data_IF_456970391736
#
_entry.id   IF_456970391736
#
_cell.length_a   1.000
_cell.length_b   1.000
_cell.length_c   1.000
_cell.angle_alpha   90.00
_cell.angle_beta   90.00
_cell.angle_gamma   90.00
#
_symmetry.space_group_name_H-M   'P 1'
#
loop_
_entity.id
_entity.type
_entity.pdbx_description
1 polymer ?
#
# COMPACT_ATOMS: atom_id res chain seq x y z
N UNK A 1 13.16 -9.19 -9.44
CA UNK A 1 13.38 -7.81 -9.51
C UNK A 1 14.28 -7.84 -8.25
N UNK A 2 15.41 -6.83 -8.54
CA UNK A 2 16.60 -7.01 -7.88
C UNK A 2 16.57 -6.02 -6.15
N UNK A 3 15.69 -5.57 -5.21
CA UNK A 3 16.40 -4.47 -4.42
C UNK A 3 16.70 -4.73 -2.90
N UNK A 4 17.47 -3.90 -2.63
CA UNK A 4 18.23 -4.26 -1.18
C UNK A 4 16.83 -4.44 -0.31
N UNK A 5 16.89 -5.39 0.65
CA UNK A 5 16.08 -5.40 2.13
C UNK A 5 16.47 -5.26 3.17
N UNK A 6 15.92 -5.33 4.17
CA UNK A 6 16.45 -5.09 5.80
C UNK A 6 17.50 -5.93 5.97
N UNK A 7 17.82 -7.30 4.99
CA UNK A 7 18.71 -8.31 5.68
C UNK A 7 19.91 -7.74 5.10
N UNK A 8 19.85 -7.07 4.13
CA UNK A 8 21.81 -6.17 2.97
C UNK A 8 22.08 -5.16 3.92
N UNK A 9 21.78 -5.10 5.01
CA UNK A 9 21.97 -3.53 5.58
C UNK A 9 22.47 -4.00 6.99
N UNK A 10 23.60 -3.29 7.96
CA UNK A 10 23.24 -3.34 9.41
C UNK A 10 23.22 -2.48 9.86
N UNK A 11 21.70 -2.77 10.51
CA UNK A 11 21.11 -1.94 11.39
C UNK A 11 21.51 -1.61 12.80
N UNK A 12 22.33 -2.41 13.83
CA UNK A 12 22.63 -2.48 14.81
C UNK A 12 22.97 -1.17 15.34
N UNK A 13 22.64 -0.36 16.59
CA UNK A 13 22.60 0.73 16.76
C UNK A 13 22.00 1.94 15.93
N UNK A 14 21.71 1.60 14.80
CA UNK A 14 21.18 2.87 14.21
C UNK A 14 19.56 3.16 14.30
N UNK A 15 19.44 4.69 14.06
CA UNK A 15 18.14 4.98 13.89
C UNK A 15 17.20 4.13 12.59
N UNK A 16 16.37 3.71 12.88
CA UNK A 16 15.70 3.11 11.16
C UNK A 16 14.46 3.71 11.28
N UNK A 17 14.05 4.67 10.20
CA UNK A 17 12.94 5.15 9.90
C UNK A 17 12.27 4.04 9.02
N UNK A 18 10.91 3.71 9.28
CA UNK A 18 10.49 2.90 9.10
C UNK A 18 8.95 2.92 8.39
N UNK A 19 8.60 3.40 7.20
CA UNK A 19 7.50 3.59 6.86
C UNK A 19 6.27 2.37 6.54
N UNK A 20 5.73 2.41 7.32
CA UNK A 20 4.64 1.09 7.61
C UNK A 20 2.72 1.44 6.90
N UNK A 21 2.26 0.50 6.78
CA UNK A 21 0.73 1.04 6.13
C UNK A 21 -0.19 0.34 7.86
N UNK A 22 -0.46 1.48 8.23
CA UNK A 22 -1.18 0.85 9.43
C UNK A 22 -2.53 2.04 8.99
N UNK A 23 -3.06 2.22 8.27
CA UNK A 23 -4.08 2.68 7.46
C UNK A 23 -5.05 1.70 7.94
N UNK A 24 -5.59 1.70 9.17
CA UNK A 24 -6.51 0.59 9.69
C UNK A 24 -8.29 1.39 10.18
N UNK A 25 -8.74 0.32 9.55
CA UNK A 25 -10.60 1.00 9.98
C UNK A 25 -10.79 0.99 11.13
N UNK A 26 -11.40 2.21 11.39
CA UNK A 26 -12.01 2.44 13.42
C UNK A 26 -13.15 2.61 12.74
N UNK A 27 -13.80 2.37 14.46
CA UNK A 27 -14.60 2.81 14.60
C UNK A 27 -15.35 2.92 15.57
N UNK A 28 -15.65 4.03 16.52
CA UNK A 28 -15.38 5.04 17.97
C UNK A 28 -14.34 4.74 19.07
N UNK A 29 -13.35 5.43 18.07
CA UNK A 29 -12.07 5.31 18.42
C UNK A 29 -10.96 3.93 18.80
N UNK A 30 -11.84 3.12 18.18
CA UNK A 30 -11.40 1.33 18.52
C UNK A 30 -10.93 0.82 16.64
N UNK A 31 -10.43 0.41 16.93
CA UNK A 31 -9.69 -0.68 15.27
C UNK A 31 -10.82 -2.03 15.61
N UNK A 32 -11.11 -1.77 14.21
CA UNK A 32 -12.42 -2.95 13.57
C UNK A 32 -11.65 -4.03 13.14
N UNK A 33 -10.13 -4.19 12.35
CA UNK A 33 -9.63 -5.07 11.68
C UNK A 33 -7.90 -4.35 11.91
N UNK A 34 -6.76 -5.68 12.89
CA UNK A 34 -5.41 -4.82 12.96
C UNK A 34 -4.83 -5.81 11.76
N UNK A 35 -5.49 -6.49 10.75
CA UNK A 35 -4.82 -7.42 9.55
C UNK A 35 -3.53 -6.65 9.63
N UNK A 36 -3.35 -5.43 8.97
CA UNK A 36 -2.11 -4.88 8.68
C UNK A 36 -1.23 -3.53 9.82
N UNK A 37 -1.57 -3.76 10.70
CA UNK A 37 -0.63 -4.15 11.83
C UNK A 37 0.00 -5.43 11.95
N UNK A 38 -0.55 -6.56 11.74
CA UNK A 38 0.08 -8.02 12.07
C UNK A 38 0.95 -8.11 10.79
N UNK A 39 0.51 -7.33 9.55
CA UNK A 39 1.40 -7.65 8.31
C UNK A 39 2.72 -7.12 8.51
N UNK A 40 2.89 -5.80 9.21
CA UNK A 40 4.13 -5.20 9.29
C UNK A 40 4.57 -5.60 10.95
N UNK A 41 4.42 -6.43 11.24
CA UNK A 41 5.55 -7.27 12.42
C UNK A 41 6.84 -8.04 12.17
N UNK A 42 6.49 -8.65 10.99
CA UNK A 42 7.94 -9.28 10.90
C UNK A 42 9.06 -8.58 10.58
N UNK A 43 9.10 -7.42 9.91
CA UNK A 43 9.88 -6.47 9.59
C UNK A 43 10.70 -5.43 10.98
N UNK A 44 8.92 -5.26 12.17
CA UNK A 44 9.43 -4.13 12.90
C UNK A 44 10.31 -5.62 13.76
N UNK A 45 9.50 -6.68 14.13
CA UNK A 45 9.98 -7.31 15.21
C UNK A 45 11.87 -7.94 14.41
N UNK A 46 11.83 -8.04 13.00
CA UNK A 46 13.67 -8.17 12.93
C UNK A 46 14.20 -7.13 13.51
N UNK A 47 14.01 -5.79 12.90
CA UNK A 47 14.91 -4.60 13.29
C UNK A 47 14.42 -4.61 15.06
N UNK A 48 14.15 -4.68 15.82
CA UNK A 48 14.50 -4.79 16.93
C UNK A 48 15.26 -5.80 17.60
N UNK A 49 15.06 -6.95 17.08
CA UNK A 49 16.30 -8.28 17.53
C UNK A 49 17.51 -8.01 17.04
N UNK A 50 18.20 -7.02 15.84
CA UNK A 50 18.71 -6.46 14.94
C UNK A 50 19.39 -5.27 15.81
N UNK A 51 18.90 -5.25 16.99
CA UNK A 51 19.27 -3.83 17.72
C UNK A 51 19.46 -2.46 17.26
N UNK A 52 18.21 -2.12 16.40
CA UNK A 52 17.73 -1.10 15.61
C UNK A 52 16.82 0.12 16.56
N UNK A 53 17.05 1.34 16.48
CA UNK A 53 16.04 2.24 17.11
C UNK A 53 14.91 2.42 15.96
N UNK A 54 13.96 1.90 16.50
CA UNK A 54 12.71 1.27 15.20
C UNK A 54 11.71 2.71 15.44
N UNK A 55 11.48 3.32 14.21
CA UNK A 55 11.10 5.16 13.73
C UNK A 55 10.28 4.83 13.19
N UNK A 56 8.76 4.12 13.79
CA UNK A 56 7.53 4.07 12.98
C UNK A 56 6.72 5.20 12.01
N UNK A 57 6.46 5.20 11.10
CA UNK A 57 5.94 6.39 10.41
C UNK A 57 4.29 5.08 9.80
N UNK A 58 3.17 6.34 9.67
CA UNK A 58 2.14 5.81 9.09
C UNK A 58 1.49 7.32 9.06
N UNK A 59 0.16 6.87 7.83
CA UNK A 59 -0.62 7.47 7.67
C UNK A 59 -1.89 6.53 8.52
N UNK A 60 -3.13 7.36 8.39
CA UNK A 60 -4.40 7.03 8.58
C UNK A 60 -5.10 8.24 8.36
N UNK A 61 -6.15 7.46 7.15
CA UNK A 61 -7.42 8.16 7.05
C UNK A 61 -6.70 9.28 6.02
N UNK A 62 -7.93 10.37 5.54
CA UNK A 62 -7.38 11.42 4.98
C UNK A 62 -7.64 12.91 5.83
N UNK A 63 -6.82 13.07 6.27
CA UNK A 63 -6.59 14.62 7.02
C UNK A 63 -6.57 15.73 6.27
N UNK A 64 -5.92 15.46 5.37
CA UNK A 64 -6.07 16.57 4.64
C UNK A 64 -4.84 17.95 5.29
N UNK A 65 -3.82 17.27 5.52
CA UNK A 65 -2.54 17.94 6.18
C UNK A 65 -3.39 19.11 7.19
N UNK A 66 -4.01 18.87 7.90
CA UNK A 66 -4.50 19.45 9.25
C UNK A 66 -4.64 18.42 10.59
N UNK A 67 -4.63 18.53 11.47
CA UNK A 67 -5.07 17.39 12.76
C UNK A 67 -6.03 17.12 12.58
N UNK A 68 -6.40 16.33 13.23
CA UNK A 68 -7.88 15.51 13.30
C UNK A 68 -7.75 14.85 13.88
N UNK A 69 -8.56 14.92 15.48
CA UNK A 69 -7.87 14.03 16.57
C UNK A 69 -8.11 12.40 16.31
N UNK A 70 -9.27 12.20 15.34
CA UNK A 70 -9.84 10.65 15.52
C UNK A 70 -9.01 10.50 14.44
N UNK A 71 -8.10 10.96 14.09
CA UNK A 71 -7.20 10.88 13.42
C UNK A 71 -5.61 10.29 13.50
N UNK A 72 -5.44 10.67 15.01
CA UNK A 72 -4.54 10.24 15.57
C UNK A 72 -4.00 8.81 15.92
N UNK A 73 -2.72 8.34 15.88
CA UNK A 73 -2.45 6.76 16.21
C UNK A 73 -1.99 6.44 17.22
N UNK A 74 -2.92 7.13 18.48
CA UNK A 74 -2.79 6.93 19.87
C UNK A 74 -3.55 4.87 19.88
N UNK A 75 -4.69 5.01 19.36
CA UNK A 75 -4.92 3.24 19.23
C UNK A 75 -4.35 2.68 18.61
N UNK A 76 -3.62 2.70 17.68
CA UNK A 76 -2.85 1.99 16.88
C UNK A 76 -1.23 1.59 17.53
N UNK A 77 -0.48 2.58 18.43
CA UNK A 77 0.22 2.30 19.84
C UNK A 77 -0.04 1.38 20.08
N UNK A 78 -1.05 1.43 21.00
CA UNK A 78 -1.28 0.69 21.99
C UNK A 78 -2.24 -0.52 21.72
N UNK A 79 -2.14 -0.85 20.42
CA UNK A 79 -2.67 -1.79 19.71
C UNK A 79 -1.26 -2.99 19.38
N UNK A 80 -0.26 -1.88 18.83
CA UNK A 80 1.09 -2.16 18.44
C UNK A 80 2.29 -2.91 19.89
N UNK A 81 1.56 -2.02 20.67
CA UNK A 81 2.38 -2.74 21.89
C UNK A 81 1.90 -3.64 22.69
N UNK A 82 0.43 -4.18 22.61
CA UNK A 82 -0.18 -5.59 22.90
C UNK A 82 0.62 -6.57 22.25
N UNK A 83 0.61 -6.45 20.29
CA UNK A 83 1.42 -7.49 19.62
C UNK A 83 2.61 -7.75 19.78
N UNK A 84 3.51 -6.47 20.09
CA UNK A 84 4.76 -6.39 20.42
C UNK A 84 5.01 -7.30 22.00
N UNK A 85 4.54 -7.20 22.78
CA UNK A 85 4.70 -7.37 24.29
C UNK A 85 5.96 -6.72 24.83
N UNK A 86 6.11 -5.41 23.80
CA UNK A 86 6.40 -4.46 24.62
C UNK A 86 5.83 -2.84 24.31
N UNK A 87 6.28 -1.89 25.07
CA UNK A 87 5.66 -0.58 25.11
C UNK A 87 6.36 -0.09 23.74
N UNK A 88 5.63 0.80 23.01
CA UNK A 88 5.60 1.81 21.81
C UNK A 88 5.32 3.13 22.44
N UNK A 89 6.50 3.63 22.41
CA UNK A 89 6.56 5.41 22.83
C UNK A 89 5.78 5.71 21.62
N UNK A 90 4.68 6.83 21.48
CA UNK A 90 4.24 7.80 20.58
C UNK A 90 4.41 9.53 20.91
N UNK A 91 4.75 9.97 19.77
CA UNK A 91 4.83 11.47 19.94
C UNK A 91 3.45 11.97 19.00
N UNK A 92 2.93 13.21 19.48
CA UNK A 92 2.28 13.92 18.84
C UNK A 92 2.36 14.65 17.89
N UNK A 93 3.86 14.95 17.53
CA UNK A 93 4.32 14.91 15.98
C UNK A 93 4.82 14.23 15.36
N UNK A 94 5.30 14.05 13.96
CA UNK A 94 6.27 13.24 13.22
C UNK A 94 7.32 13.74 12.87
N UNK A 95 7.74 15.56 13.11
CA UNK A 95 9.27 15.30 12.95
C UNK A 95 9.22 16.48 14.12
N UNK A 96 10.38 17.33 14.37
CA UNK A 96 10.61 18.76 14.90
C UNK A 96 11.19 17.83 16.79
N UNK A 97 11.33 19.24 17.38
CA UNK A 97 12.33 18.93 18.78
C UNK A 97 11.74 17.79 19.85
N UNK A 98 10.58 17.96 20.31
CA UNK A 98 10.01 17.06 20.48
C UNK A 98 9.93 15.36 20.61
N UNK A 99 10.20 15.11 18.71
CA UNK A 99 10.28 13.74 18.31
C UNK A 99 11.84 13.77 18.44
N UNK A 100 12.55 14.36 18.07
CA UNK A 100 14.15 14.41 18.01
C UNK A 100 14.42 13.93 19.96
N UNK A 101 14.40 14.71 20.77
CA UNK A 101 13.96 14.11 22.29
C UNK A 101 13.62 13.05 22.62
N UNK A 102 12.63 12.70 21.84
CA UNK A 102 12.14 10.99 22.04
C UNK A 102 13.47 10.19 21.51
N UNK A 103 13.36 10.44 20.34
CA UNK A 103 14.35 9.62 19.36
C UNK A 103 15.94 9.26 20.61
N UNK A 104 16.07 10.99 21.12
CA UNK A 104 18.02 10.85 21.74
C UNK A 104 17.72 9.50 23.02
N UNK A 105 16.32 9.58 23.81
CA UNK A 105 16.04 8.82 24.28
C UNK A 105 15.84 7.10 24.28
N UNK A 106 16.28 7.23 22.88
CA UNK A 106 16.01 5.52 22.95
C UNK A 106 16.93 4.66 22.80
N UNK A 107 16.86 3.34 23.56
CA UNK A 107 17.62 2.47 23.28
C UNK A 107 17.74 1.62 22.43
N UNK A 108 18.97 0.42 21.87
CA UNK A 108 18.59 -0.96 20.71
C UNK A 108 17.55 -1.41 20.91
N UNK A 109 16.38 -1.68 20.10
CA UNK A 109 15.06 -2.69 20.29
C UNK A 109 14.17 -1.82 20.55
N UNK A 110 14.03 -0.59 21.10
CA UNK A 110 13.51 -0.09 21.36
C UNK A 110 12.23 0.65 20.17
N UNK A 111 10.67 1.26 20.25
CA UNK A 111 9.92 1.19 19.52
C UNK A 111 9.48 2.69 19.61
N UNK A 112 9.47 3.68 18.57
CA UNK A 112 9.14 4.98 18.67
C UNK A 112 7.78 4.74 17.43
N UNK A 113 6.50 5.53 17.40
CA UNK A 113 5.62 5.50 16.58
C UNK A 113 5.06 7.00 16.75
N UNK A 114 5.68 7.97 15.09
CA UNK A 114 5.28 9.06 14.90
C UNK A 114 3.92 9.25 14.50
N UNK A 115 3.90 10.83 14.56
CA UNK A 115 1.98 10.88 14.72
C UNK A 115 1.93 10.80 13.44
N UNK A 116 0.53 10.75 12.50
CA UNK A 116 0.26 10.72 10.96
C UNK A 116 0.66 11.55 10.67
N UNK A 117 1.48 11.14 9.91
CA UNK A 117 2.08 11.85 8.25
C UNK A 117 1.04 12.51 7.66
N UNK A 118 0.13 12.23 7.30
CA UNK A 118 -0.63 13.59 6.35
C UNK A 118 -1.54 14.56 7.29
N UNK A 119 -1.18 14.58 8.55
CA UNK A 119 -1.20 15.90 9.41
C UNK A 119 -0.37 17.09 8.91
N UNK A 120 0.16 16.58 8.27
CA UNK A 120 1.56 17.83 7.57
C UNK A 120 0.79 18.10 6.17
N UNK A 121 0.77 19.25 5.79
CA UNK A 121 0.41 19.44 4.01
C UNK A 121 1.52 18.78 2.84
N UNK A 122 2.40 19.02 3.31
CA UNK A 122 3.69 18.59 2.46
C UNK A 122 3.96 17.05 2.27
N UNK A 123 3.00 16.39 3.18
CA UNK A 123 3.07 14.81 2.82
C UNK A 123 3.12 14.30 1.48
N UNK A 124 1.84 14.79 1.53
CA UNK A 124 0.97 14.40 -0.18
C UNK A 124 1.38 15.05 -0.85
N UNK A 125 2.43 16.39 -0.65
CA UNK A 125 2.72 17.28 -2.44
C UNK A 125 4.65 16.81 -2.62
N UNK A 126 5.10 15.30 -2.04
CA UNK A 126 6.36 15.27 -1.70
C UNK A 126 6.96 16.77 -1.40
N UNK A 127 6.79 17.08 -0.15
CA UNK A 127 7.68 18.80 0.30
C UNK A 127 9.17 18.19 0.49
N UNK A 128 10.11 18.86 -0.50
CA UNK A 128 11.47 18.32 -0.27
C UNK A 128 12.08 18.92 1.78
N UNK A 129 11.50 19.58 2.15
CA UNK A 129 12.01 20.14 3.32
C UNK A 129 11.10 19.09 4.39
N UNK A 130 10.02 19.03 3.99
CA UNK A 130 9.43 17.65 5.02
C UNK A 130 10.14 16.58 5.08
N UNK A 131 10.55 16.18 3.62
CA UNK A 131 11.47 15.04 3.34
C UNK A 131 12.45 15.20 4.23
N UNK A 132 13.68 15.69 4.03
CA UNK A 132 14.45 16.39 4.78
C UNK A 132 14.26 16.14 6.10
N UNK A 133 13.31 16.60 7.05
CA UNK A 133 12.93 16.50 8.21
C UNK A 133 12.75 15.32 9.32
N UNK A 134 12.33 14.48 8.14
CA UNK A 134 12.12 13.05 8.40
C UNK A 134 13.60 12.04 8.75
N UNK A 135 14.00 12.77 7.24
CA UNK A 135 15.87 11.79 6.77
C UNK A 135 16.97 12.80 8.24
N UNK A 136 16.38 13.73 8.86
CA UNK A 136 17.32 13.54 9.98
C UNK A 136 17.26 12.66 11.39
N UNK A 137 15.91 12.27 11.11
CA UNK A 137 15.61 11.09 11.79
C UNK A 137 16.12 10.02 12.35
N UNK A 138 16.67 9.71 11.16
CA UNK A 138 17.43 8.58 10.56
C UNK A 138 18.54 8.34 10.21
N UNK A 139 19.26 6.86 10.08
CA UNK A 139 20.37 6.96 9.51
C UNK A 139 20.05 5.89 8.23
N UNK A 140 18.92 5.28 8.27
CA UNK A 140 18.43 4.46 7.11
C UNK A 140 16.73 4.40 6.97
N UNK A 141 16.31 4.54 5.46
CA UNK A 141 15.17 4.40 5.51
C UNK A 141 14.75 2.63 5.26
N UNK A 142 13.40 2.56 5.60
CA UNK A 142 13.15 0.84 5.34
C UNK A 142 12.01 1.41 5.09
N UNK A 143 11.29 1.09 3.90
CA UNK A 143 10.24 0.78 3.56
C UNK A 143 9.19 -0.48 3.47
N UNK A 144 8.32 -0.28 4.43
CA UNK A 144 7.35 -1.90 4.42
C UNK A 144 5.69 -1.47 4.32
N UNK A 145 5.54 -0.63 3.30
CA UNK A 145 4.56 0.50 3.23
C UNK A 145 3.95 -0.17 1.69
N UNK A 146 4.30 -1.48 0.62
CA UNK A 146 3.63 -1.13 -0.38
C UNK A 146 2.35 -0.65 -0.66
N UNK A 147 1.34 -1.00 -0.29
CA UNK A 147 -0.14 -0.23 -0.35
C UNK A 147 -0.10 1.75 -0.11
N UNK A 148 1.22 2.20 -0.18
CA UNK A 148 1.19 3.29 0.01
C UNK A 148 2.20 3.65 -1.35
N UNK A 149 3.40 2.91 -2.01
CA UNK A 149 4.50 3.13 -2.61
C UNK A 149 4.09 3.44 -4.23
N UNK A 150 3.05 3.21 -4.48
CA UNK A 150 2.56 4.03 -5.23
C UNK A 150 1.87 5.54 -5.97
N UNK A 151 2.18 6.14 -4.52
CA UNK A 151 2.64 7.77 -4.75
C UNK A 151 3.42 8.39 -3.98
N UNK A 152 3.95 9.32 -4.89
CA UNK A 152 5.29 10.00 -4.62
C UNK A 152 5.33 10.92 -2.79
N UNK A 153 5.26 10.79 -1.76
CA UNK A 153 4.76 11.22 -0.79
C UNK A 153 6.14 11.49 -0.12
N UNK A 154 6.42 13.05 0.78
CA UNK A 154 7.89 12.74 1.33
C UNK A 154 8.27 11.69 2.41
N UNK A 155 7.23 10.91 2.66
CA UNK A 155 7.30 9.95 4.00
C UNK A 155 7.55 8.28 2.85
N UNK A 156 7.31 8.18 1.67
CA UNK A 156 7.28 6.94 0.85
C UNK A 156 8.56 7.21 -0.33
N UNK A 157 8.72 8.15 -0.40
CA UNK A 157 9.70 8.13 -1.98
C UNK A 157 10.72 9.47 -2.03
N UNK A 158 9.99 10.68 -1.18
CA UNK A 158 10.76 11.80 -1.24
C UNK A 158 11.95 11.53 -0.17
N UNK A 159 11.78 10.95 1.16
CA UNK A 159 13.19 10.53 2.29
C UNK A 159 14.27 9.67 1.81
N UNK A 160 13.66 8.70 0.60
CA UNK A 160 14.48 7.79 -0.14
C UNK A 160 16.06 8.37 -0.90
N UNK A 161 15.91 10.08 -1.33
CA UNK A 161 16.72 10.60 -1.50
C UNK A 161 17.94 11.16 -0.92
N UNK A 162 18.03 11.42 0.50
CA UNK A 162 18.54 11.72 1.72
C UNK A 162 19.14 10.80 2.65
N UNK A 163 18.48 9.23 2.31
CA UNK A 163 18.80 8.33 3.31
C UNK A 163 18.94 6.68 2.25
N UNK A 164 20.11 6.06 2.73
CA UNK A 164 20.10 4.70 2.25
C UNK A 164 18.62 4.05 2.45
N UNK A 165 17.92 3.59 0.93
CA UNK A 165 16.90 2.80 1.31
C UNK A 165 16.82 1.28 0.81
N UNK A 166 15.90 0.78 1.72
CA UNK A 166 15.99 -0.78 1.87
C UNK A 166 14.56 -1.25 2.20
N UNK A 167 14.28 -2.24 1.36
CA UNK A 167 12.86 -3.03 0.98
C UNK A 167 12.81 -3.75 2.60
N UNK A 168 11.58 -3.39 3.35
CA UNK A 168 10.97 -4.57 4.68
C UNK A 168 10.36 -5.50 4.02
N UNK A 169 10.14 -7.05 4.70
CA UNK A 169 9.53 -7.85 4.18
C UNK A 169 8.34 -8.06 3.49
N UNK A 170 7.65 -7.34 3.81
CA UNK A 170 6.46 -7.10 3.07
C UNK A 170 6.54 -6.67 1.66
N UNK A 171 7.19 -5.58 2.05
CA UNK A 171 7.29 -4.76 0.52
C UNK A 171 7.99 -5.56 -0.53
N UNK A 172 9.09 -6.70 0.18
CA UNK A 172 9.87 -7.70 -0.59
C UNK A 172 8.72 -8.68 -1.44
N UNK A 173 8.13 -9.32 -0.20
CA UNK A 173 6.76 -10.26 -0.75
C UNK A 173 6.05 -9.72 -2.00
N UNK A 174 5.72 -8.66 -2.07
CA UNK A 174 4.47 -7.99 -2.67
C UNK A 174 5.64 -7.46 -3.95
N UNK A 175 6.95 -7.01 -4.16
CA UNK A 175 7.74 -7.05 -5.16
C UNK A 175 7.76 -8.28 -5.87
N UNK A 176 8.13 -8.94 -5.23
CA UNK A 176 8.43 -10.92 -5.53
C UNK A 176 7.75 -11.44 -6.44
N UNK A 177 6.42 -11.45 -5.45
CA UNK A 177 5.18 -12.14 -6.44
C UNK A 177 4.20 -11.34 -7.47
N UNK A 178 4.68 -10.37 -7.21
CA UNK A 178 4.03 -9.18 -8.27
C UNK A 178 5.07 -9.20 -9.63
N UNK A 179 6.41 -8.90 -9.07
CA UNK A 179 7.41 -9.26 -10.06
C UNK A 179 7.35 -10.89 -10.73
N UNK A 180 7.12 -11.50 -10.51
CA UNK A 180 7.21 -12.77 -10.64
C UNK A 180 6.00 -13.19 -11.92
N UNK A 181 5.03 -12.62 -11.27
CA UNK A 181 3.36 -12.60 -11.89
C UNK A 181 3.81 -11.53 -13.45
N UNK A 182 4.28 -10.62 -13.34
CA UNK A 182 4.37 -9.89 -14.55
C UNK A 182 5.70 -10.13 -15.72
N UNK A 183 6.69 -10.59 -15.06
CA UNK A 183 7.93 -10.85 -15.81
C UNK A 183 8.19 -12.40 -16.17
N UNK A 184 7.92 -13.45 -15.43
CA UNK A 184 8.07 -15.13 -15.97
C UNK A 184 6.93 -15.76 -15.35
N UNK A 185 5.23 -16.05 -15.50
CA UNK A 185 4.52 -16.30 -14.81
C UNK A 185 4.45 -17.67 -15.09
N UNK A 186 4.12 -18.99 -14.22
CA UNK A 186 3.67 -19.61 -14.58
C UNK A 186 2.49 -19.98 -14.94
N UNK A 187 2.57 -21.26 -15.78
CA UNK A 187 1.32 -21.17 -16.72
C UNK A 187 0.81 -22.66 -16.80
N UNK A 188 -0.83 -22.78 -16.64
CA UNK A 188 -1.83 -21.53 -17.35
C UNK A 188 -2.02 -20.00 -16.09
N UNK A 189 -1.68 -19.01 -16.62
CA UNK A 189 -1.39 -17.74 -15.94
C UNK A 189 -2.94 -17.28 -16.25
N UNK A 190 -4.07 -17.44 -15.13
CA UNK A 190 -4.97 -16.64 -15.01
C UNK A 190 -5.63 -15.06 -14.28
N UNK A 191 -5.59 -14.38 -14.93
CA UNK A 191 -6.19 -12.81 -14.03
C UNK A 191 -7.32 -13.03 -14.12
N UNK A 192 -8.27 -12.99 -12.93
CA UNK A 192 -9.75 -12.45 -12.55
C UNK A 192 -9.44 -11.14 -12.10
N UNK A 193 -10.26 -10.56 -13.17
CA UNK A 193 -10.47 -8.60 -12.95
C UNK A 193 -12.16 -8.67 -12.38
N UNK A 194 -12.04 -7.92 -11.29
CA UNK A 194 -13.63 -7.66 -10.46
C UNK A 194 -13.08 -6.11 -10.41
N UNK A 195 -14.56 -5.29 -9.59
CA UNK A 195 -14.92 -3.94 -9.51
C UNK A 195 -15.86 -3.45 -10.09
N UNK A 196 -16.66 -2.15 -9.73
CA UNK A 196 -17.23 -1.51 -10.33
C UNK A 196 -17.34 -0.78 -11.35
N UNK A 197 -16.19 -0.55 -11.62
CA UNK A 197 -16.02 0.54 -13.17
C UNK A 197 -14.62 0.00 -13.79
N UNK A 198 -15.07 0.39 -15.53
CA UNK A 198 -14.12 -0.07 -16.45
C UNK A 198 -12.93 0.55 -15.99
N UNK A 199 -13.51 2.06 -16.00
CA UNK A 199 -12.12 3.00 -15.98
C UNK A 199 -10.81 2.53 -15.56
N UNK A 200 -11.41 2.29 -13.82
CA UNK A 200 -10.28 1.95 -12.46
C UNK A 200 -9.85 0.91 -13.22
N UNK A 201 -10.00 0.31 -14.23
CA UNK A 201 -8.79 -1.21 -14.66
C UNK A 201 -8.44 -1.12 -15.62
N UNK A 202 -8.78 -0.25 -16.84
CA UNK A 202 -8.18 0.10 -18.21
C UNK A 202 -7.25 -0.53 -18.27
N UNK A 203 -5.67 0.36 -17.69
CA UNK A 203 -3.99 0.17 -17.76
C UNK A 203 -3.72 -1.19 -17.18
N UNK A 204 -4.92 -2.21 -16.21
CA UNK A 204 -4.43 -3.34 -15.64
C UNK A 204 -4.69 -4.57 -16.75
N UNK A 205 -5.68 -4.30 -17.13
CA UNK A 205 -6.55 -4.83 -18.81
C UNK A 205 -5.63 -5.18 -19.88
N UNK A 206 -5.24 -3.82 -20.16
CA UNK A 206 -3.96 -3.40 -21.19
C UNK A 206 -2.65 -4.24 -20.64
N UNK A 207 -2.02 -4.19 -19.79
CA UNK A 207 -0.74 -4.83 -19.30
C UNK A 207 -1.09 -6.14 -19.24
N UNK A 208 -1.89 -7.27 -18.72
CA UNK A 208 -2.21 -8.39 -18.08
C UNK A 208 -2.78 -9.02 -19.55
N UNK A 209 -3.21 -8.38 -20.51
CA UNK A 209 -3.49 -8.57 -22.20
C UNK A 209 -2.22 -9.48 -22.83
N UNK A 210 -1.36 -8.92 -22.35
CA UNK A 210 0.27 -9.09 -22.96
C UNK A 210 0.94 -10.25 -22.29
N UNK A 211 0.15 -10.92 -20.84
CA UNK A 211 1.04 -11.77 -20.85
C UNK A 211 -0.24 -13.21 -20.27
N UNK A 212 -1.52 -13.15 -19.89
CA UNK A 212 -2.40 -13.83 -19.34
C UNK A 212 -2.38 -14.86 -20.43
N UNK A 213 -2.36 -16.53 -19.95
CA UNK A 213 -3.36 -17.44 -20.81
C UNK A 213 -4.72 -17.10 -21.12
N UNK A 214 -5.25 -16.70 -20.14
CA UNK A 214 -6.79 -16.74 -19.21
C UNK A 214 -7.27 -15.33 -18.95
N UNK A 215 -7.78 -14.56 -18.77
CA UNK A 215 -8.63 -13.83 -18.60
C UNK A 215 -10.25 -13.80 -18.24
N UNK A 216 -10.57 -13.37 -17.08
CA UNK A 216 -11.91 -13.28 -16.00
C UNK A 216 -11.97 -12.40 -15.75
N UNK A 217 -13.26 -11.98 -16.27
CA UNK A 217 -13.95 -10.57 -16.00
C UNK A 217 -15.56 -10.79 -14.82
N UNK A 218 -15.47 -9.58 -14.33
CA UNK A 218 -16.72 -10.26 -13.35
C UNK A 218 -17.22 -8.63 -12.53
N UNK A 219 -17.90 -8.80 -11.61
CA UNK A 219 -18.50 -7.61 -11.07
C UNK A 219 -18.96 -6.60 -11.85
N UNK A 220 -19.47 -5.33 -11.48
CA UNK A 220 -20.04 -4.41 -12.62
C UNK A 220 -19.81 -3.96 -13.44
N UNK A 221 -18.15 -4.11 -14.09
CA UNK A 221 -17.55 -3.83 -14.99
C UNK A 221 -17.84 -4.41 -15.96
N UNK A 222 -17.93 -5.73 -15.66
CA UNK A 222 -18.73 -7.17 -17.06
C UNK A 222 -19.82 -6.31 -17.42
N UNK A 223 -20.76 -5.47 -17.37
CA UNK A 223 -21.85 -5.00 -17.93
C UNK A 223 -21.77 -4.46 -19.36
N UNK A 224 -20.20 -3.81 -19.01
CA UNK A 224 -20.30 -2.88 -20.26
C UNK A 224 -19.69 -3.60 -21.48
N UNK A 225 -18.66 -4.70 -20.99
CA UNK A 225 -18.61 -5.59 -21.79
C UNK A 225 -19.67 -6.78 -22.64
N UNK A 226 -20.97 -6.98 -21.65
CA UNK A 226 -21.79 -7.46 -22.10
C UNK A 226 -22.39 -6.62 -23.05
N UNK A 227 -22.53 -5.35 -22.85
CA UNK A 227 -23.58 -4.55 -23.44
C UNK A 227 -22.74 -4.08 -24.74
N UNK A 228 -21.62 -4.03 -24.56
CA UNK A 228 -20.87 -4.17 -26.10
C UNK A 228 -20.61 -5.01 -27.40
N UNK A 229 -21.07 -6.28 -26.43
CA UNK A 229 -21.87 -7.47 -27.29
C UNK A 229 -22.95 -7.10 -28.27
N UNK A 230 -23.66 -6.44 -27.06
CA UNK A 230 -25.00 -6.12 -28.01
C UNK A 230 -26.17 -6.70 -27.12
N UNK A 231 -25.94 -6.99 -25.64
CA UNK A 231 -26.78 -7.38 -24.99
C UNK A 231 -27.33 -6.23 -24.01
N UNK A 232 -28.82 -6.68 -23.51
CA UNK A 232 -29.51 -6.02 -22.35
C UNK A 232 -29.22 -5.85 -21.37
N UNK A 233 -28.56 -5.32 -20.95
CA UNK A 233 -28.73 -5.65 -19.37
C UNK A 233 -29.54 -4.63 -18.13
N UNK A 234 -30.38 -4.32 -18.69
CA UNK A 234 -31.12 -3.68 -17.58
C UNK A 234 -30.54 -2.21 -16.76
N UNK A 235 -30.50 -2.30 -15.42
CA UNK A 235 -29.94 -1.04 -14.82
C UNK A 235 -29.12 -1.46 -14.48
N UNK A 236 -28.21 -2.70 -14.62
CA UNK A 236 -26.87 -2.96 -14.21
C UNK A 236 -25.81 -1.83 -14.48
N UNK A 237 -24.51 -1.65 -14.14
CA UNK A 237 -23.80 -0.19 -13.88
C UNK A 237 -23.09 -0.60 -15.25
N UNK A 238 -23.21 1.03 -16.30
CA UNK A 238 -23.08 1.21 -17.63
C UNK A 238 -21.56 2.22 -17.60
N UNK A 239 -20.91 2.14 -18.53
CA UNK A 239 -19.75 2.90 -18.92
C UNK A 239 -19.70 3.37 -20.38
N UNK A 240 -20.87 3.96 -20.55
CA UNK A 240 -21.13 3.88 -22.15
C UNK A 240 -20.13 4.91 -22.89
N UNK A 241 -19.32 5.35 -22.76
CA UNK A 241 -18.42 6.09 -22.94
C UNK A 241 -17.15 4.98 -23.17
N UNK A 242 -16.73 3.92 -22.57
CA UNK A 242 -15.77 2.94 -22.24
C UNK A 242 -16.51 1.46 -23.60
N UNK A 243 -17.50 1.58 -24.38
CA UNK A 243 -18.28 0.21 -24.71
C UNK A 243 -16.89 0.14 -25.87
N UNK A 244 -16.64 1.00 -26.72
CA UNK A 244 -15.22 0.87 -27.96
C UNK A 244 -14.50 0.17 -27.21
N UNK A 245 -13.95 0.86 -26.35
CA UNK A 245 -13.05 0.11 -25.91
C UNK A 245 -12.86 -0.99 -24.93
N UNK A 246 -13.98 -1.73 -24.63
CA UNK A 246 -14.16 -2.70 -23.79
C UNK A 246 -14.17 -3.64 -25.51
N UNK A 247 -14.84 -3.31 -26.67
CA UNK A 247 -14.71 -4.36 -27.84
C UNK A 247 -13.25 -4.28 -28.44
N UNK A 248 -12.25 -3.31 -28.13
CA UNK A 248 -10.97 -3.38 -28.36
C UNK A 248 -10.32 -4.28 -27.41
N UNK A 249 -10.57 -4.71 -26.39
CA UNK A 249 -10.17 -5.07 -25.87
C UNK A 249 -10.68 -6.84 -25.83
N UNK A 250 -11.20 -7.47 -26.12
CA UNK A 250 -12.46 -8.75 -26.88
C UNK A 250 -11.35 -9.14 -27.94
N UNK A 251 -11.47 -7.73 -28.78
CA UNK A 251 -10.36 -8.16 -29.70
C UNK A 251 -8.98 -8.91 -29.79
N UNK A 252 -8.16 -7.61 -28.90
CA UNK A 252 -7.30 -7.84 -28.46
C UNK A 252 -6.61 -9.09 -27.89
N UNK A 253 -7.67 -9.87 -27.03
CA UNK A 253 -7.68 -10.90 -26.50
C UNK A 253 -7.57 -12.21 -27.64
N UNK A 254 -8.44 -11.80 -28.82
CA UNK A 254 -8.67 -12.62 -29.68
C UNK A 254 -7.59 -12.90 -30.52
N UNK A 255 -7.03 -11.64 -31.09
CA UNK A 255 -5.72 -11.43 -31.86
C UNK A 255 -4.59 -12.00 -31.23
N UNK A 256 -4.63 -12.19 -29.18
CA UNK A 256 -3.49 -13.13 -28.74
C UNK A 256 -3.42 -14.39 -28.38
N UNK A 257 -4.58 -14.81 -28.76
CA UNK A 257 -4.94 -16.46 -27.97
C UNK A 257 -5.05 -16.21 -26.69
N UNK A 258 -5.48 -15.12 -25.97
CA UNK A 258 -5.80 -14.79 -24.80
C UNK A 258 -7.75 -15.66 -24.40
N UNK A 259 -7.78 -16.96 -23.34
CA UNK A 259 -9.16 -17.35 -23.46
C UNK A 259 -9.53 -16.33 -22.54
N UNK A 260 -10.69 -15.53 -23.24
CA UNK A 260 -11.81 -14.30 -22.41
C UNK A 260 -13.28 -15.12 -21.73
N UNK A 261 -13.07 -15.06 -20.50
CA UNK A 261 -14.30 -15.34 -19.86
C UNK A 261 -15.29 -14.22 -19.73
N UNK A 262 -15.95 -14.11 -19.12
CA UNK A 262 -17.03 -13.18 -19.08
C UNK A 262 -18.23 -14.08 -18.47
N UNK A 263 -19.15 -13.17 -17.45
CA UNK A 263 -20.49 -14.09 -17.15
C UNK A 263 -21.13 -14.29 -17.78
N UNK A 264 -21.75 -16.00 -17.56
CA UNK A 264 -22.78 -16.32 -18.54
C UNK A 264 -24.31 -16.44 -18.19
N UNK A 265 -24.39 -16.56 -16.66
CA UNK A 265 -25.67 -15.67 -15.69
C UNK A 265 -25.21 -14.80 -14.93
N UNK A 266 -26.28 -14.40 -14.38
CA UNK A 266 -26.02 -13.23 -12.89
C UNK A 266 -27.20 -13.17 -12.29
N UNK A 267 -27.20 -12.70 -10.99
CA UNK A 267 -28.18 -12.91 -9.77
C UNK A 267 -28.40 -11.01 -10.16
N UNK A 268 -29.91 -11.30 -10.62
CA UNK A 268 -30.49 -9.78 -10.82
C UNK A 268 -30.91 -9.70 -9.38
N UNK A 269 -31.50 -8.51 -8.55
CA UNK A 269 -32.36 -7.67 -7.75
C UNK A 269 -32.98 -6.59 -8.69
N UNK A 270 -34.12 -6.31 -7.82
CA UNK A 270 -35.24 -5.49 -8.10
C UNK A 270 -34.77 -3.51 -7.44
N UNK A 271 -33.79 -4.32 -6.39
CA UNK A 271 -33.39 -2.64 -6.11
C UNK A 271 -31.92 -3.45 -5.69
#
# INVERSE_FOLDING_TARGET
>A
MNKKTVRDVDVKGKRVFCRVDFNVPMENGAITDDTRIRAALPTIRYLMEQGAKVILASHLGRPKGKVVEELRLNAVARRLSELLGKHVTKTDEAYGDAVKEAISKMNEGDVLLLENVRFYPGEEKNDPELAKAFAELADIYVNDAFGAAHRAHASTEGIAHYLPAVAGFLMEKEIEVLGKALSNPDRPFTAIIGGAKVKDKIGVIENLLNKVDNLIIGGGLAYTFVKALGHEIGKSLLEEDKIELAKSFMEKAKEKGVNFYMPVDVVVADR
#
